data_IF_667631855386
#
_entry.id   IF_667631855386
#
_cell.length_a   1.000
_cell.length_b   1.000
_cell.length_c   1.000
_cell.angle_alpha   90.00
_cell.angle_beta   90.00
_cell.angle_gamma   90.00
#
_symmetry.space_group_name_H-M   'P 1'
#
loop_
_entity.id
_entity.type
_entity.pdbx_description
1 polymer ?
#
# COMPACT_ATOMS: atom_id res chain seq x y z
N UNK A 1 -46.48 43.40 -2.84
CA UNK A 1 -45.27 42.92 -1.00
C UNK A 1 -44.51 42.25 -1.75
N UNK A 2 -42.98 42.55 -1.61
CA UNK A 2 -42.10 41.56 -2.24
C UNK A 2 -41.76 41.21 -0.34
N UNK A 3 -41.69 39.57 -0.48
CA UNK A 3 -40.94 39.56 1.19
C UNK A 3 -39.45 39.61 0.92
N UNK A 4 -38.63 40.47 1.82
CA UNK A 4 -37.33 40.40 2.06
C UNK A 4 -36.92 38.94 1.97
N UNK A 5 -35.66 38.18 0.93
CA UNK A 5 -35.12 37.01 1.19
C UNK A 5 -33.86 37.34 2.17
N UNK A 6 -33.91 36.19 3.12
CA UNK A 6 -33.21 36.26 4.09
C UNK A 6 -31.91 36.25 4.32
N UNK A 7 -30.69 37.58 4.05
CA UNK A 7 -29.59 37.34 3.64
C UNK A 7 -28.88 36.65 4.95
N UNK A 8 -28.46 35.61 4.71
CA UNK A 8 -27.63 34.98 5.58
C UNK A 8 -26.31 35.76 5.59
N UNK A 9 -26.10 36.24 6.81
CA UNK A 9 -25.05 37.07 6.97
C UNK A 9 -23.59 36.23 7.27
N UNK A 10 -22.86 37.29 6.91
CA UNK A 10 -21.76 36.43 6.35
C UNK A 10 -20.96 36.47 7.87
N UNK A 11 -21.53 37.36 8.88
CA UNK A 11 -21.08 37.37 10.34
C UNK A 11 -21.01 35.72 10.91
N UNK A 12 -22.13 34.72 10.41
CA UNK A 12 -22.13 33.91 11.01
C UNK A 12 -20.50 32.42 10.90
N UNK A 13 -19.96 33.02 10.06
CA UNK A 13 -18.71 32.68 9.84
C UNK A 13 -17.78 32.67 10.32
N UNK A 14 -17.86 32.53 11.77
CA UNK A 14 -16.56 32.46 12.89
C UNK A 14 -16.68 30.86 13.59
N UNK A 15 -15.79 30.48 13.52
CA UNK A 15 -16.19 28.89 13.94
C UNK A 15 -16.07 29.17 15.72
N UNK A 16 -17.31 28.65 15.90
CA UNK A 16 -17.60 28.63 17.47
C UNK A 16 -16.71 27.74 18.33
N UNK A 17 -15.72 28.48 19.09
CA UNK A 17 -15.10 27.16 19.99
C UNK A 17 -14.95 25.71 20.07
N UNK A 18 -16.63 25.38 20.21
CA UNK A 18 -16.78 24.01 19.91
C UNK A 18 -17.00 23.19 18.51
N UNK A 19 -16.53 23.93 17.81
CA UNK A 19 -16.39 23.48 16.04
C UNK A 19 -15.10 22.67 16.19
N UNK A 20 -14.12 23.49 17.14
CA UNK A 20 -12.70 23.60 16.65
C UNK A 20 -12.42 22.63 17.41
N UNK A 21 -13.00 22.27 18.92
CA UNK A 21 -13.29 20.79 19.47
C UNK A 21 -13.74 19.90 18.78
N UNK A 22 -14.24 19.98 17.93
CA UNK A 22 -14.77 18.67 17.42
C UNK A 22 -14.04 18.13 16.19
N UNK A 23 -13.33 19.30 15.33
CA UNK A 23 -12.81 19.02 14.53
C UNK A 23 -11.00 18.16 15.28
N UNK A 24 -10.34 19.10 15.90
CA UNK A 24 -9.54 18.38 16.93
C UNK A 24 -9.46 17.22 17.23
N UNK A 25 -10.79 16.92 17.71
CA UNK A 25 -11.33 15.41 18.12
C UNK A 25 -11.23 14.38 17.10
N UNK A 26 -11.96 14.85 15.91
CA UNK A 26 -12.29 13.81 14.83
C UNK A 26 -10.94 13.85 14.25
N UNK A 27 -9.53 14.86 14.12
CA UNK A 27 -8.23 14.52 13.55
C UNK A 27 -7.84 13.54 14.26
N UNK A 28 -7.73 14.00 15.50
CA UNK A 28 -6.82 12.84 16.35
C UNK A 28 -7.63 11.47 16.60
N UNK A 29 -9.06 11.55 16.72
CA UNK A 29 -9.39 9.94 16.14
C UNK A 29 -8.99 9.26 14.98
N UNK A 30 -9.41 9.99 13.97
CA UNK A 30 -8.95 9.62 12.57
C UNK A 30 -7.38 9.19 12.95
N UNK A 31 -6.36 10.11 13.30
CA UNK A 31 -4.75 9.03 13.49
C UNK A 31 -4.59 8.21 14.35
N UNK A 32 -5.74 7.84 15.53
CA UNK A 32 -5.88 6.21 15.62
C UNK A 32 -6.05 5.71 15.53
N UNK A 33 -7.36 5.76 14.15
CA UNK A 33 -7.93 4.78 13.80
C UNK A 33 -6.58 4.17 12.66
N UNK A 34 -6.34 5.19 11.97
CA UNK A 34 -5.31 4.99 10.98
C UNK A 34 -3.73 4.49 11.77
N UNK A 35 -3.21 4.95 12.46
CA UNK A 35 -1.99 4.04 13.31
C UNK A 35 -2.36 2.62 13.39
N UNK A 36 -3.91 2.51 14.16
CA UNK A 36 -3.99 0.82 13.88
C UNK A 36 -4.52 0.03 12.84
N UNK A 37 -4.91 0.61 11.68
CA UNK A 37 -4.72 0.26 10.26
C UNK A 37 -3.38 -0.15 9.96
N UNK A 38 -3.19 -1.16 10.00
CA UNK A 38 -1.87 -2.68 9.22
C UNK A 38 -2.44 -2.10 8.17
N UNK A 39 -2.24 -2.00 6.71
CA UNK A 39 -2.02 -2.65 5.78
C UNK A 39 -1.18 -2.73 5.44
N UNK A 40 -1.37 -4.66 4.58
CA UNK A 40 -0.76 -5.62 4.37
C UNK A 40 -1.15 -5.33 2.71
N UNK A 41 -0.03 -4.97 2.13
CA UNK A 41 -0.50 -4.89 0.07
C UNK A 41 -0.07 -6.35 -0.44
N UNK A 42 -1.31 -6.27 -0.89
CA UNK A 42 -0.79 -7.93 -1.36
C UNK A 42 -0.85 -7.18 -3.22
N UNK A 43 0.52 -7.90 -3.78
CA UNK A 43 0.38 -7.45 -5.21
C UNK A 43 0.29 -8.41 -6.12
N UNK A 44 -0.40 -8.50 -7.32
CA UNK A 44 -0.30 -9.18 -8.06
C UNK A 44 0.43 -9.26 -9.45
N UNK A 45 1.34 -9.78 -9.65
CA UNK A 45 2.87 -9.55 -10.13
C UNK A 45 3.08 -10.94 -11.13
N UNK A 46 3.28 -10.96 -12.10
CA UNK A 46 3.55 -11.88 -13.69
C UNK A 46 4.78 -11.90 -12.92
N UNK A 47 5.33 -13.54 -13.33
CA UNK A 47 7.10 -14.26 -13.85
C UNK A 47 7.31 -13.74 -14.85
N UNK A 48 8.61 -12.76 -15.07
CA UNK A 48 8.80 -12.66 -16.51
C UNK A 48 9.82 -13.26 -16.53
N UNK A 49 11.15 -13.90 -15.40
CA UNK A 49 11.98 -14.49 -15.57
C UNK A 49 12.35 -15.56 -14.16
N UNK A 50 12.52 -17.12 -14.59
CA UNK A 50 12.58 -17.47 -13.32
C UNK A 50 14.22 -18.54 -13.26
N UNK A 51 14.74 -18.37 -12.77
CA UNK A 51 16.02 -19.08 -12.24
C UNK A 51 16.42 -19.01 -10.91
N UNK A 52 16.89 -20.63 -10.40
CA UNK A 52 16.91 -20.84 -9.50
C UNK A 52 18.03 -19.82 -8.17
N UNK A 53 17.19 -19.57 -7.09
CA UNK A 53 17.37 -18.37 -6.07
C UNK A 53 17.12 -17.15 -6.76
N UNK A 54 16.30 -17.32 -8.11
CA UNK A 54 16.11 -15.88 -8.15
C UNK A 54 14.74 -15.51 -9.30
N UNK A 55 14.10 -14.37 -9.11
CA UNK A 55 12.94 -14.44 -9.73
C UNK A 55 12.84 -13.07 -9.73
N UNK A 56 12.05 -12.65 -11.73
CA UNK A 56 12.09 -11.16 -12.11
C UNK A 56 10.82 -11.49 -12.22
N UNK A 57 9.95 -9.86 -11.48
CA UNK A 57 8.34 -10.36 -11.48
C UNK A 57 7.94 -9.06 -12.23
N UNK A 58 6.98 -8.89 -13.16
CA UNK A 58 6.23 -7.73 -13.52
C UNK A 58 5.63 -6.92 -13.07
N UNK A 59 6.01 -5.83 -12.87
CA UNK A 59 5.01 -4.50 -12.33
C UNK A 59 5.71 -3.53 -11.25
N UNK A 60 5.20 -2.57 -11.10
CA UNK A 60 5.87 -1.09 -10.53
C UNK A 60 5.22 -1.05 -8.85
N UNK A 61 5.96 -2.35 -8.66
CA UNK A 61 6.22 -2.20 -6.73
C UNK A 61 7.10 -0.97 -6.19
N UNK A 62 6.14 0.11 -6.65
CA UNK A 62 6.56 1.79 -6.09
C UNK A 62 6.83 1.67 -4.58
N UNK A 63 5.94 0.65 -4.16
CA UNK A 63 5.96 0.75 -2.96
C UNK A 63 6.87 -0.49 -2.09
N UNK A 64 7.44 -1.12 -3.02
CA UNK A 64 8.33 -2.47 -2.04
C UNK A 64 9.72 -2.38 -2.59
N UNK A 65 10.29 -1.64 -1.60
CA UNK A 65 11.74 -1.47 -1.41
C UNK A 65 12.54 -2.67 -1.52
N UNK A 66 14.24 -1.85 -2.08
CA UNK A 66 15.29 -3.06 -2.05
C UNK A 66 15.89 -3.27 -0.58
N UNK A 67 15.44 -5.11 -0.24
CA UNK A 67 15.78 -5.14 0.91
C UNK A 67 14.24 -5.48 2.01
N UNK A 68 13.26 -5.42 1.47
CA UNK A 68 12.20 -6.03 2.11
C UNK A 68 11.76 -7.45 1.60
N UNK A 69 11.55 -8.12 2.89
CA UNK A 69 10.65 -9.71 2.82
C UNK A 69 9.89 -9.26 1.80
N UNK A 70 9.76 -10.83 1.39
CA UNK A 70 8.11 -10.84 0.20
C UNK A 70 8.27 -12.06 0.35
N UNK A 71 6.79 -12.76 0.40
CA UNK A 71 6.07 -13.98 0.05
C UNK A 71 5.52 -13.60 -1.31
N UNK A 72 5.57 -14.99 -2.25
CA UNK A 72 5.44 -14.97 -3.24
C UNK A 72 4.94 -16.13 -3.68
N UNK A 73 3.35 -16.48 -3.69
CA UNK A 73 2.68 -17.91 -4.02
C UNK A 73 2.34 -17.63 -5.24
N UNK A 74 2.14 -18.80 -6.15
CA UNK A 74 1.45 -18.97 -7.21
C UNK A 74 0.02 -18.65 -7.08
N UNK A 75 -0.56 -17.92 -7.84
CA UNK A 75 -2.12 -17.67 -7.98
C UNK A 75 -3.32 -18.87 -8.06
N UNK A 76 -2.58 -19.69 -9.46
CA UNK A 76 -3.65 -20.61 -9.71
C UNK A 76 -3.41 -22.15 -9.06
N UNK A 77 -2.01 -22.19 -8.16
CA UNK A 77 -1.99 -23.70 -8.24
C UNK A 77 -2.22 -23.90 -6.34
N UNK A 78 -3.05 -24.63 -6.25
CA UNK A 78 -3.32 -24.89 -4.92
C UNK A 78 -2.43 -25.63 -4.17
N UNK A 79 -1.12 -26.46 -4.78
CA UNK A 79 -0.69 -26.94 -4.37
C UNK A 79 1.45 -26.48 -4.60
N UNK A 80 1.14 -25.16 -5.32
CA UNK A 80 2.29 -24.61 -5.57
C UNK A 80 3.22 -24.14 -4.04
N UNK A 81 4.36 -24.20 -3.71
CA UNK A 81 4.93 -24.21 -3.20
C UNK A 81 5.12 -22.50 -2.99
N UNK A 82 5.28 -21.99 -1.84
CA UNK A 82 5.06 -20.57 -1.25
C UNK A 82 6.53 -20.30 -1.25
N UNK A 83 6.92 -19.01 -2.04
CA UNK A 83 8.59 -19.09 -1.93
C UNK A 83 8.64 -17.71 -1.32
N UNK A 84 9.60 -17.85 -0.21
CA UNK A 84 9.94 -16.32 0.64
C UNK A 84 11.17 -15.70 0.15
N UNK A 85 11.27 -14.55 0.05
CA UNK A 85 12.43 -14.29 -0.45
C UNK A 85 12.81 -12.57 -0.49
N UNK A 86 13.17 -11.69 -0.54
CA UNK A 86 14.26 -11.10 -0.58
C UNK A 86 13.87 -9.79 -1.84
N UNK A 87 13.49 -8.33 -1.65
CA UNK A 87 13.56 -7.86 -2.96
C UNK A 87 15.04 -7.52 -2.92
N UNK A 88 16.01 -7.88 -3.83
CA UNK A 88 17.19 -7.96 -4.21
C UNK A 88 17.68 -6.21 -5.59
N UNK A 89 16.56 -5.92 -6.03
CA UNK A 89 17.24 -4.92 -6.76
C UNK A 89 15.57 -4.34 -7.70
N UNK A 90 15.60 -3.69 -8.52
CA UNK A 90 14.87 -3.40 -9.40
C UNK A 90 15.14 -2.95 -11.13
N UNK A 91 14.54 -3.15 -12.04
CA UNK A 91 15.02 -3.54 -13.35
C UNK A 91 13.99 -2.46 -13.72
N UNK A 92 14.60 -2.13 -15.24
CA UNK A 92 13.83 -1.30 -16.04
C UNK A 92 12.54 -2.26 -16.42
N UNK A 93 12.43 -3.79 -16.33
CA UNK A 93 11.21 -4.43 -16.83
C UNK A 93 10.43 -5.15 -15.62
N UNK A 94 11.23 -4.91 -14.13
CA UNK A 94 10.62 -5.10 -13.28
C UNK A 94 11.35 -5.39 -11.84
N UNK A 95 11.06 -6.35 -10.65
CA UNK A 95 11.50 -5.80 -9.84
C UNK A 95 12.19 -7.13 -9.23
N UNK A 96 13.47 -7.38 -9.28
CA UNK A 96 14.43 -8.75 -8.59
C UNK A 96 14.20 -9.15 -7.21
N UNK A 97 14.15 -10.70 -7.14
CA UNK A 97 13.99 -11.09 -6.04
C UNK A 97 14.73 -12.06 -5.76
N UNK A 98 15.54 -12.10 -5.15
CA UNK A 98 16.40 -13.29 -4.20
C UNK A 98 15.52 -13.85 -3.71
N UNK A 99 15.20 -15.35 -3.73
CA UNK A 99 14.38 -16.24 -3.67
C UNK A 99 15.12 -17.11 -2.51
N UNK A 100 14.88 -17.44 -1.01
CA UNK A 100 15.30 -18.13 -0.37
C UNK A 100 14.87 -19.90 -0.43
N UNK A 101 15.11 -20.63 -1.14
CA UNK A 101 15.14 -21.94 -1.82
C UNK A 101 14.87 -22.63 -3.17
N UNK A 102 14.96 -23.70 -3.29
CA UNK A 102 15.13 -24.05 -4.45
C UNK A 102 13.53 -24.25 -5.70
N UNK A 103 12.73 -23.81 -4.96
CA UNK A 103 11.76 -23.45 -5.74
C UNK A 103 11.84 -22.71 -7.30
N UNK A 104 11.03 -23.33 -7.79
CA UNK A 104 11.02 -22.05 -9.16
C UNK A 104 9.51 -22.37 -9.69
N UNK A 105 9.16 -21.42 -10.17
CA UNK A 105 7.98 -20.34 -10.31
C UNK A 105 7.93 -20.43 -11.90
N UNK A 106 7.07 -21.05 -12.52
CA UNK A 106 7.43 -21.09 -14.44
C UNK A 106 6.93 -19.21 -14.86
N UNK A 107 7.59 -19.48 -16.11
CA UNK A 107 7.82 -17.81 -16.45
C UNK A 107 5.73 -18.02 -16.91
N UNK A 108 5.26 -16.54 -16.58
CA UNK A 108 4.05 -15.99 -17.17
C UNK A 108 2.97 -16.52 -16.70
N UNK A 109 3.12 -17.42 -14.94
CA UNK A 109 2.85 -17.09 -13.96
C UNK A 109 2.36 -16.18 -13.60
N UNK A 110 1.22 -15.71 -12.90
CA UNK A 110 0.68 -14.95 -12.09
C UNK A 110 1.27 -15.36 -10.58
N UNK A 111 1.67 -14.55 -9.79
CA UNK A 111 2.22 -14.72 -8.41
C UNK A 111 1.65 -13.30 -7.42
N UNK A 112 0.92 -13.90 -6.17
CA UNK A 112 0.72 -13.12 -5.18
C UNK A 112 1.80 -12.63 -4.54
N UNK A 113 2.52 -11.52 -4.05
CA UNK A 113 3.40 -10.79 -3.53
C UNK A 113 3.08 -10.17 -2.52
N UNK A 114 3.04 -11.03 -1.42
CA UNK A 114 3.08 -10.02 0.00
C UNK A 114 3.86 -9.21 0.89
N UNK A 115 3.59 -7.86 0.26
CA UNK A 115 4.54 -7.14 0.89
C UNK A 115 4.62 -6.65 2.57
N UNK A 116 5.49 -5.93 3.13
CA UNK A 116 5.49 -6.09 4.32
C UNK A 116 4.75 -4.81 4.88
N UNK A 117 4.06 -5.29 6.49
CA UNK A 117 2.87 -4.53 6.90
C UNK A 117 3.28 -2.98 6.96
N UNK A 118 2.59 -2.27 6.64
CA UNK A 118 3.14 -0.70 6.43
C UNK A 118 1.82 -0.07 7.20
N UNK A 119 1.86 0.27 8.09
CA UNK A 119 0.82 1.38 8.50
C UNK A 119 0.37 2.57 7.87
N UNK A 120 -0.82 2.39 7.68
CA UNK A 120 -1.42 3.56 6.98
C UNK A 120 -1.04 4.70 7.41
N UNK A 121 -0.63 4.96 8.46
CA UNK A 121 -0.28 6.44 8.51
C UNK A 121 1.12 7.06 7.87
N UNK A 122 2.00 6.01 7.58
CA UNK A 122 3.42 6.35 7.17
C UNK A 122 3.09 6.76 5.92
N UNK A 123 1.77 5.45 5.07
CA UNK A 123 1.57 5.97 3.80
C UNK A 123 0.87 7.68 3.45
N UNK A 124 -0.08 7.89 4.68
CA UNK A 124 -0.48 9.39 4.61
C UNK A 124 0.61 10.55 4.39
N UNK A 125 1.32 9.82 5.30
CA UNK A 125 2.55 11.20 5.53
C UNK A 125 3.58 11.16 4.59
N UNK A 126 3.67 10.06 3.71
CA UNK A 126 4.29 10.18 2.15
C UNK A 126 3.81 10.83 1.03
N UNK A 127 2.40 10.81 1.12
CA UNK A 127 1.79 11.68 0.16
C UNK A 127 1.38 12.86 0.32
N UNK A 128 1.54 13.38 1.63
CA UNK A 128 1.13 14.53 2.51
C UNK A 128 2.91 15.39 2.42
N UNK A 129 3.86 15.28 2.64
CA UNK A 129 5.21 15.24 2.32
C UNK A 129 6.03 14.48 1.33
N UNK A 130 5.53 15.27 0.24
CA UNK A 130 6.41 14.72 -0.98
C UNK A 130 8.20 15.44 -1.02
#
# INVERSE_FOLDING_TARGET
MTRPTPMLSLEEVRPRRWELVLFVTAAVLVLALAASLSLRSTYRLEVLESTPGRLVLSGAGSLLAVGDPITARPQNDSGSETLEGVIAGRTSTGILVRVTGAGTVPVGAAVIVDGREVRAVSVLASRIMP
#
